data_IF_004518279270
#
_entry.id   IF_004518279270
#
_cell.length_a   1.000
_cell.length_b   1.000
_cell.length_c   1.000
_cell.angle_alpha   90.00
_cell.angle_beta   90.00
_cell.angle_gamma   90.00
#
_symmetry.space_group_name_H-M   'P 1'
#
loop_
_entity.id
_entity.type
_entity.pdbx_description
1 polymer ?
#
# COMPACT_ATOMS: atom_id res chain seq x y z
N UNK A 1 11.45 -10.20 13.89
CA UNK A 1 11.41 -10.19 12.27
C UNK A 1 10.78 -11.02 11.39
N UNK A 2 10.12 -9.85 10.56
CA UNK A 2 8.98 -9.96 9.96
C UNK A 2 9.48 -11.43 8.76
N UNK A 3 8.20 -12.68 9.42
CA UNK A 3 8.60 -13.57 8.01
C UNK A 3 8.13 -13.58 6.54
N UNK A 4 8.18 -13.57 5.67
CA UNK A 4 7.47 -13.04 4.12
C UNK A 4 6.30 -14.14 3.89
N UNK A 5 5.28 -13.71 3.72
CA UNK A 5 4.19 -15.28 3.70
C UNK A 5 4.54 -16.27 2.77
N UNK A 6 5.76 -16.12 1.90
CA UNK A 6 5.93 -17.31 1.31
C UNK A 6 7.16 -18.02 1.99
N UNK A 7 7.82 -17.32 3.23
CA UNK A 7 8.79 -18.16 3.74
C UNK A 7 8.11 -19.39 4.73
N UNK A 8 6.83 -19.18 4.78
CA UNK A 8 5.77 -20.58 5.29
C UNK A 8 5.39 -21.80 4.54
N UNK A 9 5.56 -22.90 4.67
CA UNK A 9 5.78 -23.95 3.71
C UNK A 9 4.12 -23.89 3.53
N UNK A 10 3.36 -23.63 4.87
CA UNK A 10 2.01 -23.96 5.20
C UNK A 10 1.29 -22.74 4.23
N UNK A 11 1.76 -22.18 4.16
CA UNK A 11 0.89 -20.72 2.87
C UNK A 11 1.07 -21.34 1.37
N UNK A 12 2.61 -21.68 0.93
CA UNK A 12 3.20 -22.05 -0.30
C UNK A 12 2.24 -23.31 -0.45
N UNK A 13 2.23 -24.72 0.26
CA UNK A 13 1.05 -25.72 -0.09
C UNK A 13 -0.16 -25.28 -0.66
N UNK A 14 -0.74 -24.49 0.20
CA UNK A 14 -2.35 -23.42 0.40
C UNK A 14 -2.47 -22.63 -1.35
N UNK A 15 -1.46 -22.16 -1.67
CA UNK A 15 -1.67 -21.24 -2.79
C UNK A 15 -1.08 -22.61 -3.97
N UNK A 16 -0.94 -23.13 -3.48
CA UNK A 16 -0.18 -24.06 -5.16
C UNK A 16 -1.32 -25.37 -4.97
N UNK A 17 -1.96 -25.27 -4.08
CA UNK A 17 -3.28 -26.14 -4.33
C UNK A 17 -4.39 -25.55 -4.78
N UNK A 18 -4.71 -23.91 -4.43
CA UNK A 18 -5.56 -22.75 -4.81
C UNK A 18 -5.26 -22.70 -6.71
N UNK A 19 -3.85 -23.06 -6.92
CA UNK A 19 -3.27 -22.72 -8.54
C UNK A 19 -3.80 -24.22 -9.21
N UNK A 20 -3.92 -25.18 -8.88
CA UNK A 20 -3.93 -26.51 -9.43
C UNK A 20 -5.24 -26.88 -9.19
N UNK A 21 -6.36 -26.91 -8.52
CA UNK A 21 -7.53 -26.33 -8.33
C UNK A 21 -8.26 -25.64 -9.27
N UNK A 22 -7.82 -24.17 -9.26
CA UNK A 22 -8.53 -23.19 -10.07
C UNK A 22 -7.62 -23.83 -11.63
N UNK A 23 -6.66 -24.31 -11.93
CA UNK A 23 -6.64 -25.03 -13.31
C UNK A 23 -7.15 -26.20 -13.81
N UNK A 24 -7.69 -26.88 -13.12
CA UNK A 24 -8.14 -28.13 -13.02
C UNK A 24 -9.83 -27.78 -13.42
N UNK A 25 -10.39 -26.72 -13.06
CA UNK A 25 -11.90 -26.12 -13.50
C UNK A 25 -11.46 -25.03 -14.75
N UNK A 26 -10.66 -24.47 -14.86
CA UNK A 26 -10.44 -23.39 -16.02
C UNK A 26 -9.95 -24.16 -17.25
N UNK A 27 -8.82 -24.61 -17.23
CA UNK A 27 -8.10 -25.09 -18.67
C UNK A 27 -8.93 -25.26 -19.50
N UNK A 28 -9.61 -25.54 -19.56
CA UNK A 28 -10.56 -25.82 -21.28
C UNK A 28 -9.82 -25.50 -22.36
N UNK A 29 -9.88 -25.92 -23.72
CA UNK A 29 -9.50 -25.86 -24.71
C UNK A 29 -10.18 -24.87 -25.69
N UNK A 30 -11.12 -24.25 -25.40
CA UNK A 30 -12.20 -22.66 -25.43
C UNK A 30 -11.53 -21.60 -24.78
N UNK A 31 -10.61 -21.56 -23.30
CA UNK A 31 -9.87 -20.85 -22.98
C UNK A 31 -9.05 -20.05 -23.32
N UNK A 32 -9.42 -18.89 -23.69
CA UNK A 32 -7.74 -17.71 -23.96
C UNK A 32 -6.74 -18.27 -23.42
N UNK A 33 -5.73 -18.26 -22.69
CA UNK A 33 -4.40 -18.28 -22.20
C UNK A 33 -4.53 -16.58 -21.74
N UNK A 34 -4.66 -15.57 -22.13
CA UNK A 34 -4.39 -14.35 -21.48
C UNK A 34 -5.73 -14.42 -20.73
N UNK A 35 -7.44 -14.22 -20.82
CA UNK A 35 -8.25 -14.82 -19.39
C UNK A 35 -7.63 -16.07 -18.73
N UNK A 36 -7.09 -16.85 -18.87
CA UNK A 36 -6.78 -17.87 -17.93
C UNK A 36 -5.53 -17.34 -17.28
N UNK A 37 -4.37 -16.88 -17.25
CA UNK A 37 -3.58 -15.82 -16.60
C UNK A 37 -4.34 -14.84 -15.63
N UNK A 38 -5.05 -13.88 -16.59
CA UNK A 38 -5.47 -12.63 -15.84
C UNK A 38 -6.57 -13.31 -14.53
N UNK A 39 -7.31 -14.14 -14.91
CA UNK A 39 -7.97 -15.05 -13.81
C UNK A 39 -7.61 -15.51 -12.69
N UNK A 40 -6.30 -16.32 -13.39
CA UNK A 40 -5.65 -17.00 -11.96
C UNK A 40 -4.33 -15.74 -11.49
N UNK A 41 -4.48 -14.61 -11.71
CA UNK A 41 -3.40 -13.72 -10.70
C UNK A 41 -4.69 -12.77 -9.62
N UNK A 42 -5.69 -12.84 -10.28
CA UNK A 42 -6.77 -12.38 -9.47
C UNK A 42 -7.35 -13.60 -8.05
N UNK A 43 -7.52 -14.69 -8.49
CA UNK A 43 -7.44 -15.85 -7.36
C UNK A 43 -6.53 -15.58 -6.51
N UNK A 44 -5.41 -15.78 -6.82
CA UNK A 44 -3.95 -15.71 -6.18
C UNK A 44 -3.50 -14.98 -5.19
N UNK A 45 -4.03 -13.85 -6.03
CA UNK A 45 -4.43 -12.51 -4.84
C UNK A 45 -5.44 -12.19 -4.04
N UNK A 46 -6.01 -12.64 -4.15
CA UNK A 46 -7.64 -13.09 -3.03
C UNK A 46 -7.32 -13.93 -2.57
N UNK A 47 -6.17 -14.43 -2.01
CA UNK A 47 -5.48 -15.71 -1.36
C UNK A 47 -4.76 -15.03 -0.75
N UNK A 48 -3.38 -14.28 -0.79
CA UNK A 48 -3.15 -13.39 -0.24
C UNK A 48 -3.49 -12.27 0.75
N UNK A 49 -4.16 -12.26 -0.03
CA UNK A 49 -5.55 -10.78 0.81
C UNK A 49 -6.22 -11.73 2.11
N UNK A 50 -6.82 -13.03 2.34
CA UNK A 50 -7.73 -13.63 2.94
C UNK A 50 -6.42 -14.14 4.01
N UNK A 51 -5.24 -14.72 3.89
CA UNK A 51 -4.20 -15.18 4.49
C UNK A 51 -4.23 -14.06 5.33
N UNK A 52 -3.28 -12.74 4.85
CA UNK A 52 -2.86 -11.25 5.66
C UNK A 52 -3.80 -10.92 6.46
N UNK A 53 -5.11 -10.87 6.25
CA UNK A 53 -6.26 -10.26 7.04
C UNK A 53 -6.60 -11.37 8.20
N UNK A 54 -6.11 -12.70 7.81
CA UNK A 54 -6.13 -13.70 8.71
C UNK A 54 -5.33 -13.72 10.11
N UNK A 55 -3.81 -13.50 9.74
CA UNK A 55 -2.74 -12.76 10.41
C UNK A 55 -2.94 -12.00 10.99
N UNK A 56 -3.31 -10.70 10.01
CA UNK A 56 -3.94 -9.18 10.94
C UNK A 56 -4.58 -9.38 12.07
N UNK A 57 -6.10 -10.62 11.62
CA UNK A 57 -6.62 -10.76 12.80
C UNK A 57 -5.84 -11.63 14.17
N UNK A 58 -5.44 -12.20 14.18
CA UNK A 58 -4.40 -13.16 14.78
C UNK A 58 -3.42 -12.04 15.88
N UNK A 59 -3.05 -11.64 15.40
CA UNK A 59 -1.62 -10.28 15.94
C UNK A 59 -2.94 -9.45 16.72
N UNK A 60 -3.84 -8.92 16.23
CA UNK A 60 -5.08 -7.82 17.16
C UNK A 60 -4.97 -8.51 18.01
N UNK A 61 -5.62 -9.75 18.19
CA UNK A 61 -6.36 -10.33 19.14
C UNK A 61 -5.24 -10.69 20.07
N UNK A 62 -3.78 -11.29 20.00
CA UNK A 62 -2.90 -11.68 20.67
C UNK A 62 -2.26 -9.80 21.38
N UNK A 63 -2.46 -9.04 20.75
CA UNK A 63 -2.11 -7.76 21.22
C UNK A 63 -3.01 -7.01 22.28
N UNK A 64 -4.77 -6.91 22.05
CA UNK A 64 -5.58 -6.94 22.89
C UNK A 64 -5.41 -7.98 24.35
N UNK A 65 -5.56 -9.02 24.22
CA UNK A 65 -5.24 -10.00 25.12
C UNK A 65 -3.85 -9.48 26.10
N UNK A 66 -2.99 -9.29 25.48
CA UNK A 66 -1.24 -9.05 26.16
C UNK A 66 -2.24 -7.55 26.48
N UNK A 67 -2.20 -6.49 26.40
CA UNK A 67 -2.70 -5.16 26.71
C UNK A 67 -3.56 -5.07 28.13
N UNK A 68 -4.70 -6.16 27.69
CA UNK A 68 -5.38 -6.17 28.92
C UNK A 68 -4.69 -7.10 30.12
N UNK A 69 -4.04 -7.81 29.65
CA UNK A 69 -3.20 -8.49 30.69
C UNK A 69 -2.34 -8.08 31.38
N UNK A 70 -1.27 -6.74 30.80
CA UNK A 70 -0.55 -5.97 31.64
C UNK A 70 -1.44 -4.89 32.30
N UNK A 71 -2.69 -4.12 31.59
CA UNK A 71 -3.47 -3.42 32.42
C UNK A 71 -3.89 -4.15 33.46
N UNK A 72 -4.47 -5.28 33.43
CA UNK A 72 -4.87 -5.72 34.90
C UNK A 72 -3.66 -6.19 36.37
N UNK A 73 -2.42 -6.72 35.62
CA UNK A 73 -1.44 -6.94 36.13
C UNK A 73 -0.95 -5.66 36.54
N UNK A 74 -0.78 -4.71 36.34
CA UNK A 74 -0.97 -3.42 36.80
C UNK A 74 -1.85 -2.81 37.93
N UNK A 75 -2.67 -2.63 37.91
CA UNK A 75 -3.81 -2.67 38.73
C UNK A 75 -3.41 -3.19 40.07
N UNK A 76 -3.34 -4.82 39.87
CA UNK A 76 -3.19 -5.67 40.93
C UNK A 76 -2.09 -5.15 41.83
N UNK A 77 -0.61 -4.70 40.56
CA UNK A 77 0.57 -4.63 41.27
C UNK A 77 -0.02 -3.14 42.17
N UNK A 78 -0.33 -2.10 42.03
CA UNK A 78 -0.66 -1.19 42.69
C UNK A 78 -0.99 -1.26 43.91
N UNK A 79 -2.22 -2.38 43.62
CA UNK A 79 -2.71 -2.63 45.06
C UNK A 79 -1.94 -3.69 46.39
N UNK A 80 -1.26 -4.76 45.39
CA UNK A 80 -0.63 -5.73 46.44
C UNK A 80 1.11 -5.70 46.80
N UNK A 81 1.40 -4.72 45.67
CA UNK A 81 2.88 -4.95 45.93
C UNK A 81 3.70 -6.01 45.59
N UNK A 82 2.77 -7.01 45.12
CA UNK A 82 3.34 -8.58 45.42
C UNK A 82 4.44 -8.78 44.52
N UNK A 83 5.39 -9.53 44.69
CA UNK A 83 7.25 -9.53 44.25
C UNK A 83 6.63 -11.06 42.74
N UNK A 84 5.17 -11.51 42.88
CA UNK A 84 4.93 -12.57 41.76
C UNK A 84 4.49 -11.69 41.21
N UNK A 85 3.69 -10.91 41.33
CA UNK A 85 2.92 -10.07 40.20
C UNK A 85 3.61 -9.31 39.39
N UNK A 86 4.49 -8.60 39.89
CA UNK A 86 6.06 -7.94 39.46
C UNK A 86 6.82 -9.02 38.68
N UNK A 87 7.05 -10.14 38.61
CA UNK A 87 7.28 -11.33 37.43
C UNK A 87 6.79 -11.55 36.57
N UNK A 88 5.55 -11.80 36.61
CA UNK A 88 4.49 -11.89 35.61
C UNK A 88 4.45 -10.41 34.65
N UNK A 89 4.45 -9.13 35.12
CA UNK A 89 4.54 -8.07 34.91
C UNK A 89 5.43 -8.03 33.56
N UNK A 90 6.75 -8.59 34.35
CA UNK A 90 8.03 -7.84 33.57
C UNK A 90 8.55 -9.14 32.33
N UNK A 91 7.58 -10.09 32.52
CA UNK A 91 7.31 -10.93 31.10
C UNK A 91 6.11 -10.63 30.04
N UNK A 92 5.47 -9.67 30.27
CA UNK A 92 4.43 -9.33 29.62
C UNK A 92 4.80 -8.63 29.07
N UNK A 93 5.25 -7.25 29.53
CA UNK A 93 5.82 -5.99 28.65
C UNK A 93 6.31 -6.18 27.72
N UNK A 94 7.59 -6.65 28.01
CA UNK A 94 8.02 -7.17 26.53
C UNK A 94 7.81 -8.10 25.25
N UNK A 95 6.48 -8.56 25.57
CA UNK A 95 5.68 -8.99 24.48
C UNK A 95 4.79 -8.02 23.94
N UNK A 96 4.48 -7.70 24.71
CA UNK A 96 3.56 -6.08 23.70
C UNK A 96 4.09 -5.39 23.08
N UNK A 97 5.52 -5.13 23.98
CA UNK A 97 6.39 -3.53 23.00
C UNK A 97 6.79 -4.48 21.87
N UNK A 98 7.51 -6.05 22.01
CA UNK A 98 7.34 -6.39 20.57
C UNK A 98 6.60 -6.46 19.91
N UNK A 99 5.35 -6.59 19.84
CA UNK A 99 4.37 -6.42 18.58
C UNK A 99 4.09 -5.17 18.30
N UNK A 100 4.24 -4.29 19.12
CA UNK A 100 4.53 -2.54 19.04
C UNK A 100 5.42 -2.59 18.30
N UNK A 101 6.43 -2.87 18.21
CA UNK A 101 7.64 -2.47 17.46
C UNK A 101 7.93 -3.39 16.31
N UNK A 102 7.40 -4.21 15.91
CA UNK A 102 7.16 -4.57 14.43
C UNK A 102 6.22 -4.23 13.72
N UNK A 103 5.00 -3.74 15.18
CA UNK A 103 3.98 -2.76 13.94
C UNK A 103 4.71 -1.25 13.54
N UNK A 104 5.62 -0.34 14.14
CA UNK A 104 6.50 0.76 13.81
C UNK A 104 7.60 0.98 12.81
N UNK A 105 8.29 -0.63 12.89
CA UNK A 105 9.08 -0.92 11.49
C UNK A 105 8.36 -1.23 10.16
N UNK A 106 7.01 -1.71 10.38
CA UNK A 106 6.37 -2.07 8.89
C UNK A 106 5.79 -0.73 8.71
N UNK A 107 5.40 0.11 10.03
CA UNK A 107 4.83 1.58 9.23
C UNK A 107 6.25 2.51 8.89
N UNK A 108 7.40 2.25 9.06
CA UNK A 108 8.43 2.91 8.74
C UNK A 108 9.00 2.47 7.80
N UNK A 109 9.23 0.95 7.40
CA UNK A 109 9.31 0.07 6.13
C UNK A 109 8.37 0.74 4.87
N UNK A 110 7.16 0.84 4.90
CA UNK A 110 5.84 1.22 4.42
C UNK A 110 6.09 2.72 3.88
N UNK A 111 6.53 3.65 4.98
CA UNK A 111 6.80 5.44 4.76
C UNK A 111 7.77 5.10 3.62
N UNK A 112 8.75 4.34 3.68
CA UNK A 112 10.03 4.92 2.78
C UNK A 112 9.76 4.21 1.26
N UNK A 113 9.05 2.99 1.25
CA UNK A 113 8.64 2.54 0.08
C UNK A 113 7.23 3.66 -0.50
N UNK A 114 6.51 4.17 0.36
CA UNK A 114 5.30 4.92 -0.38
C UNK A 114 6.84 6.41 -1.19
N UNK A 115 7.49 6.65 -0.52
CA UNK A 115 8.35 7.87 -0.33
C UNK A 115 9.38 7.90 -1.49
N UNK A 116 9.76 6.49 -2.02
CA UNK A 116 10.99 6.12 -2.87
C UNK A 116 9.10 6.07 -4.34
N UNK A 117 8.57 5.55 -4.37
CA UNK A 117 7.32 5.23 -5.16
C UNK A 117 6.92 6.89 -6.09
N UNK A 118 6.99 7.48 -4.38
CA UNK A 118 6.32 8.90 -5.24
C UNK A 118 7.75 9.68 -5.30
N UNK A 119 9.11 9.61 -5.47
CA UNK A 119 10.04 10.51 -5.73
C UNK A 119 10.14 11.31 -6.63
N UNK A 120 9.65 10.42 -7.77
CA UNK A 120 9.82 10.97 -9.35
C UNK A 120 8.56 11.93 -9.43
N UNK A 121 7.82 11.73 -8.50
CA UNK A 121 6.67 12.99 -8.56
C UNK A 121 6.80 13.84 -7.98
N UNK A 122 5.89 15.11 -8.21
CA UNK A 122 5.70 16.05 -7.42
C UNK A 122 4.87 15.34 -6.27
N UNK A 123 4.89 15.56 -5.10
CA UNK A 123 3.78 15.23 -4.06
C UNK A 123 2.42 15.70 -4.53
N UNK A 124 1.60 15.10 -3.79
CA UNK A 124 0.47 15.85 -3.60
C UNK A 124 0.66 17.68 -3.59
N UNK A 125 1.27 17.75 -2.47
CA UNK A 125 0.86 19.28 -1.84
C UNK A 125 1.88 19.86 -2.88
N UNK A 126 3.11 19.78 -3.90
CA UNK A 126 3.62 20.58 -4.71
C UNK A 126 3.08 20.42 -5.73
N UNK A 127 2.36 19.58 -5.86
CA UNK A 127 1.47 19.35 -7.54
C UNK A 127 0.34 20.36 -7.34
N UNK A 128 -0.45 20.34 -6.04
CA UNK A 128 -1.75 21.75 -5.40
C UNK A 128 -0.67 22.84 -6.01
N UNK A 129 0.44 22.99 -5.36
CA UNK A 129 0.96 24.58 -5.47
C UNK A 129 1.51 24.53 -6.84
N UNK A 130 2.18 23.99 -7.39
CA UNK A 130 2.24 24.41 -8.93
C UNK A 130 1.04 24.22 -9.81
N UNK A 131 0.00 24.01 -9.83
CA UNK A 131 -1.18 23.99 -10.32
C UNK A 131 -1.89 25.11 -9.94
N UNK A 132 -1.97 25.52 -8.46
CA UNK A 132 -2.25 26.87 -8.46
C UNK A 132 -1.95 28.19 -9.10
N UNK A 133 0.01 27.50 -8.86
CA UNK A 133 0.22 29.10 -9.48
C UNK A 133 0.84 29.36 -10.89
N UNK A 134 0.02 27.86 -11.05
CA UNK A 134 -0.10 28.22 -13.16
C UNK A 134 -1.29 28.82 -13.95
N UNK A 135 -2.66 28.45 -13.10
CA UNK A 135 -3.35 28.87 -12.62
C UNK A 135 -3.49 30.32 -12.25
N UNK A 136 -2.86 31.06 -11.41
CA UNK A 136 -2.46 32.57 -11.37
C UNK A 136 -1.95 33.58 -12.08
N UNK A 137 -0.70 32.02 -12.89
CA UNK A 137 0.18 32.72 -13.90
C UNK A 137 -0.40 32.43 -15.36
N UNK A 138 -1.62 32.37 -15.50
CA UNK A 138 -1.74 31.77 -16.87
C UNK A 138 -2.54 33.03 -17.48
N UNK A 139 -2.66 33.72 -18.31
CA UNK A 139 -2.76 34.78 -19.00
C UNK A 139 -3.85 34.50 -20.21
N UNK A 140 -5.15 34.29 -19.59
CA UNK A 140 -6.28 33.46 -20.38
C UNK A 140 -6.14 34.71 -21.62
N UNK A 141 -6.18 35.93 -21.82
CA UNK A 141 -6.31 36.87 -23.04
C UNK A 141 -5.50 37.73 -23.16
N UNK A 142 -4.76 37.99 -24.38
CA UNK A 142 -3.93 38.48 -24.77
C UNK A 142 -4.72 39.97 -25.39
N UNK A 143 -4.63 41.60 -25.10
CA UNK A 143 -5.77 42.54 -25.88
C UNK A 143 -4.12 43.29 -27.31
N UNK A 144 -4.71 42.93 -28.33
CA UNK A 144 -4.01 43.59 -29.30
C UNK A 144 -4.90 45.14 -29.50
N UNK A 145 -3.49 46.02 -29.80
CA UNK A 145 -4.17 47.69 -29.23
C UNK A 145 -5.47 48.13 -30.48
N UNK A 146 -5.52 47.25 -31.64
CA UNK A 146 -6.77 47.34 -32.24
C UNK A 146 -7.75 46.36 -31.62
N UNK A 147 -8.85 47.00 -31.35
CA UNK A 147 -9.95 46.50 -30.01
C UNK A 147 -10.77 45.62 -30.92
N UNK A 148 -10.75 44.38 -31.20
CA UNK A 148 -11.56 43.11 -31.21
C UNK A 148 -10.60 41.76 -31.41
N UNK A 149 -10.32 40.96 -30.32
CA UNK A 149 -11.09 39.44 -30.28
C UNK A 149 -10.29 38.91 -29.02
N UNK A 150 -10.69 38.34 -27.92
CA UNK A 150 -9.80 37.81 -27.33
C UNK A 150 -9.00 36.70 -28.09
N UNK A 151 -7.60 37.03 -28.21
CA UNK A 151 -6.55 35.77 -28.43
C UNK A 151 -6.72 34.52 -27.51
N UNK A 152 -8.05 33.39 -27.30
CA UNK A 152 -7.59 32.16 -27.02
C UNK A 152 -6.83 31.63 -27.41
N UNK A 153 -5.44 31.10 -26.83
CA UNK A 153 -4.81 30.29 -27.46
C UNK A 153 -5.79 28.74 -27.33
N UNK A 154 -5.96 28.39 -28.53
CA UNK A 154 -6.92 27.12 -28.32
C UNK A 154 -5.70 26.03 -27.80
N UNK A 155 -6.35 25.30 -27.01
CA UNK A 155 -5.14 24.04 -26.32
C UNK A 155 -5.24 23.33 -28.01
N UNK A 156 -3.92 23.43 -28.13
CA UNK A 156 -3.02 22.76 -29.42
C UNK A 156 -2.99 21.20 -29.23
N UNK A 157 -3.70 20.75 -29.93
CA UNK A 157 -3.99 19.33 -29.96
C UNK A 157 -2.25 18.58 -30.53
N UNK A 158 -1.95 18.38 -29.68
CA UNK A 158 -0.02 17.83 -29.94
C UNK A 158 0.04 16.81 -31.13
N UNK A 159 -0.21 17.36 -32.15
CA UNK A 159 -0.08 16.60 -33.68
C UNK A 159 0.49 17.41 -34.67
N UNK A 160 1.48 18.44 -34.29
CA UNK A 160 2.40 18.48 -35.30
C UNK A 160 3.69 17.85 -35.48
N UNK A 161 4.35 16.72 -35.81
CA UNK A 161 5.26 15.95 -36.26
C UNK A 161 6.20 17.03 -37.43
N UNK A 162 7.24 17.71 -36.75
CA UNK A 162 8.38 18.23 -37.90
C UNK A 162 8.96 17.35 -39.07
N UNK A 163 8.89 18.48 -40.15
CA UNK A 163 8.94 17.38 -41.18
C UNK A 163 10.16 17.75 -41.25
N UNK A 164 10.76 16.30 -41.21
CA UNK A 164 12.27 15.78 -41.96
C UNK A 164 12.96 16.26 -42.68
N UNK A 165 13.07 17.29 -43.29
CA UNK A 165 13.72 18.23 -44.41
C UNK A 165 14.87 17.47 -45.08
N UNK A 166 15.32 16.30 -45.61
CA UNK A 166 16.04 15.46 -46.41
C UNK A 166 16.31 16.24 -48.05
N UNK A 167 17.03 16.82 -47.70
CA UNK A 167 18.03 17.93 -49.25
C UNK A 167 19.12 16.85 -49.52
N UNK A 168 19.18 17.03 -50.96
CA UNK A 168 19.88 16.24 -51.92
C UNK A 168 21.28 15.54 -51.88
#
# INVERSE_FOLDING_TARGET
MRTTLLVRPEVVAQITKAIATFLEFNDTADTPISLLWNTLKVVIGGEFIMISALDNKIRREKRAQLHQQVTELERIHKWTGAPRVWRQLSAARPQLVGLDMDRVEYAALRLRHTYYVGGNKCGRLLATRLRAQRQTKAVEVIRTPEGSEPFCPSPKSHKQMIPVNEKP
#
